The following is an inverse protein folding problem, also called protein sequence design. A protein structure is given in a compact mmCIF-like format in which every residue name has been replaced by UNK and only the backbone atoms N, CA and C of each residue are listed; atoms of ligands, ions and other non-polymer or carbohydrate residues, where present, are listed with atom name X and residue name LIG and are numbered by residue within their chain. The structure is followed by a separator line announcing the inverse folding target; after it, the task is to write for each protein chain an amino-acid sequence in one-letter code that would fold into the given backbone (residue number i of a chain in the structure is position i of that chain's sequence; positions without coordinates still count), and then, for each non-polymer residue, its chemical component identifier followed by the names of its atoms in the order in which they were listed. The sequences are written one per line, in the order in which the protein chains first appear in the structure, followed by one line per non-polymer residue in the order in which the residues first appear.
data_IF_384803550734
#
_entry.id   IF_384803550734
#
_cell.length_a   1.000
_cell.length_b   1.000
_cell.length_c   1.000
_cell.angle_alpha   90.00
_cell.angle_beta   90.00
_cell.angle_gamma   90.00
#
_symmetry.space_group_name_H-M   'P 1'
#
loop_
_entity.id
_entity.type
_entity.pdbx_description
1 polymer ?
#
# COMPACT_ATOMS: atom_id res chain seq x y z
N UNK A 1 -19.89 29.02 19.85
CA UNK A 1 -20.41 27.60 20.62
C UNK A 1 -19.96 26.81 19.07
N UNK A 2 -18.95 26.54 18.62
CA UNK A 2 -18.79 26.23 17.39
C UNK A 2 -18.22 24.58 17.42
N UNK A 3 -19.12 23.63 16.91
CA UNK A 3 -18.55 22.26 17.08
C UNK A 3 -17.15 21.85 16.42
N UNK A 4 -16.47 21.97 16.91
CA UNK A 4 -14.77 20.98 16.72
C UNK A 4 -15.35 19.76 16.70
N UNK A 5 -15.52 19.03 15.96
CA UNK A 5 -15.69 17.51 16.06
C UNK A 5 -14.23 16.75 16.81
N UNK A 6 -14.30 16.67 17.58
CA UNK A 6 -13.25 15.51 18.26
C UNK A 6 -13.13 14.83 17.54
N UNK A 7 -12.07 14.86 15.88
CA UNK A 7 -11.44 13.69 15.42
C UNK A 7 -10.83 12.92 16.23
N UNK A 8 -11.99 11.59 16.26
CA UNK A 8 -11.13 10.29 16.67
C UNK A 8 -10.22 10.35 16.04
N UNK A 9 -9.35 10.02 16.32
CA UNK A 9 -7.96 10.11 16.01
C UNK A 9 -7.75 8.48 15.46
N UNK A 10 -7.98 9.16 14.19
CA UNK A 10 -8.21 7.92 13.03
C UNK A 10 -6.97 7.51 13.20
N UNK A 11 -6.53 6.38 13.88
CA UNK A 11 -5.29 5.40 14.62
C UNK A 11 -4.78 4.91 12.91
N UNK A 12 -4.48 5.57 12.02
CA UNK A 12 -3.80 5.57 10.49
C UNK A 12 -3.22 4.47 10.97
N UNK A 13 -2.90 3.17 11.59
CA UNK A 13 -2.18 2.20 11.34
C UNK A 13 -0.94 2.29 9.94
N UNK A 14 0.21 2.54 10.58
CA UNK A 14 1.03 2.68 10.15
C UNK A 14 0.97 1.63 9.05
N UNK A 15 1.17 1.76 7.59
CA UNK A 15 2.01 0.60 7.08
C UNK A 15 3.11 -0.12 7.46
N UNK A 16 3.00 -1.45 8.00
CA UNK A 16 4.22 -2.60 8.47
C UNK A 16 5.00 -2.15 7.01
N UNK A 17 7.10 -2.62 7.93
CA UNK A 17 7.55 -2.48 6.92
C UNK A 17 7.37 -3.63 5.58
N UNK A 18 6.63 -5.01 6.08
CA UNK A 18 6.83 -6.02 4.66
C UNK A 18 5.72 -5.50 4.11
N UNK A 19 4.56 -4.53 4.42
CA UNK A 19 3.42 -3.55 3.12
C UNK A 19 4.43 -2.83 2.51
N UNK A 20 5.30 -1.92 3.05
CA UNK A 20 5.88 -0.76 2.22
C UNK A 20 7.03 -1.53 1.04
N UNK A 21 7.53 -2.83 1.56
CA UNK A 21 8.41 -3.67 0.68
C UNK A 21 7.94 -3.59 -0.60
N UNK A 22 6.37 -4.93 -0.06
CA UNK A 22 6.33 -5.18 -1.44
C UNK A 22 5.26 -4.13 -1.87
N UNK A 23 4.51 -3.36 -1.56
CA UNK A 23 4.35 -2.34 -2.55
C UNK A 23 5.58 -1.61 -3.10
N UNK A 24 6.69 -1.42 -2.85
CA UNK A 24 7.56 -0.54 -3.47
C UNK A 24 8.03 -1.68 -4.48
N UNK A 25 8.32 -2.96 -4.49
CA UNK A 25 8.90 -3.91 -5.62
C UNK A 25 7.75 -3.76 -6.70
N UNK A 26 6.79 -3.76 -6.61
CA UNK A 26 5.73 -3.90 -7.60
C UNK A 26 5.52 -2.59 -8.09
N UNK A 27 5.57 -1.45 -7.57
CA UNK A 27 6.07 0.02 -8.20
C UNK A 27 7.30 0.28 -9.02
N UNK A 28 8.48 -0.13 -8.60
CA UNK A 28 9.65 -0.70 -8.91
C UNK A 28 9.64 -1.34 -10.63
N UNK A 29 8.76 -2.95 -10.62
CA UNK A 29 8.86 -3.57 -11.35
C UNK A 29 7.65 -3.64 -12.69
N UNK A 30 6.19 -2.42 -11.81
CA UNK A 30 5.55 -1.69 -12.76
C UNK A 30 6.41 -0.68 -13.37
N UNK A 31 7.20 0.07 -13.42
CA UNK A 31 8.24 0.85 -13.77
C UNK A 31 8.86 0.40 -14.70
N UNK A 32 9.74 -0.44 -14.56
CA UNK A 32 10.19 -1.42 -14.93
C UNK A 32 9.91 -1.94 -16.81
N UNK A 33 8.93 -2.62 -16.36
CA UNK A 33 7.82 -3.17 -17.29
C UNK A 33 7.58 -2.07 -18.17
N UNK A 34 7.16 -1.00 -17.49
CA UNK A 34 6.11 -0.07 -18.37
C UNK A 34 4.69 -0.35 -18.11
N UNK A 35 4.47 -1.03 -17.23
CA UNK A 35 2.91 -1.71 -17.07
C UNK A 35 2.58 -0.97 -15.65
N UNK A 36 1.82 -0.15 -15.37
CA UNK A 36 1.36 0.39 -14.48
C UNK A 36 0.07 -0.31 -13.53
N UNK A 37 0.31 -1.50 -12.34
CA UNK A 37 0.26 -2.22 -11.46
C UNK A 37 -1.58 -1.37 -11.12
N UNK A 38 -2.51 -2.42 -11.27
CA UNK A 38 -3.79 -2.22 -10.37
C UNK A 38 -3.91 -1.84 -9.23
N UNK A 39 -3.56 -0.69 -8.69
CA UNK A 39 -3.91 -1.44 -7.03
C UNK A 39 -4.99 -1.78 -6.61
N UNK A 40 -6.20 -2.39 -7.26
CA UNK A 40 -7.19 -3.60 -7.25
C UNK A 40 -6.81 -4.93 -7.87
N UNK A 41 -5.86 -5.38 -8.51
CA UNK A 41 -5.13 -6.38 -8.71
C UNK A 41 -3.89 -6.97 -7.78
N UNK A 42 -2.68 -5.36 -7.43
CA UNK A 42 -1.98 -5.46 -5.33
C UNK A 42 -3.11 -5.89 -4.78
N UNK A 43 -4.15 -5.45 -4.38
CA UNK A 43 -5.00 -5.84 -3.11
C UNK A 43 -5.30 -7.41 -2.95
N UNK A 44 -5.81 -8.04 -4.11
CA UNK A 44 -6.22 -9.26 -4.35
C UNK A 44 -4.82 -9.98 -4.28
N UNK A 45 -3.79 -9.63 -5.14
CA UNK A 45 -2.15 -10.27 -4.74
C UNK A 45 -1.84 -9.92 -3.38
N UNK A 46 -2.06 -9.56 -2.69
CA UNK A 46 -1.29 -9.18 -0.98
C UNK A 46 -2.32 -10.18 -0.78
N UNK A 47 -4.02 -10.80 -0.69
CA UNK A 47 -4.43 -11.41 0.03
C UNK A 47 -3.97 -12.71 -0.75
N UNK A 48 -3.50 -13.48 -1.84
CA UNK A 48 -2.69 -14.66 -2.52
C UNK A 48 -1.71 -14.70 -1.99
N UNK A 49 -0.84 -13.42 -1.58
CA UNK A 49 0.93 -13.66 -1.24
C UNK A 49 0.62 -14.78 -0.18
N UNK A 50 1.59 -16.40 -0.13
CA UNK A 50 1.49 -16.87 0.72
C UNK A 50 3.72 -17.18 0.00
N UNK A 51 3.89 -17.45 1.63
CA UNK A 51 4.85 -17.92 2.05
C UNK A 51 5.11 -19.60 0.98
N UNK A 52 6.75 -19.93 0.85
CA UNK A 52 6.51 -21.19 0.18
C UNK A 52 6.34 -22.22 1.58
N UNK A 53 5.97 -22.23 2.58
CA UNK A 53 5.69 -22.94 3.67
C UNK A 53 3.95 -22.87 3.38
N UNK A 54 3.56 -22.12 3.00
CA UNK A 54 1.58 -22.59 3.12
C UNK A 54 1.00 -21.27 3.46
N UNK A 55 2.05 -20.40 4.58
CA UNK A 55 1.88 -19.55 5.45
C UNK A 55 0.93 -18.00 4.85
N UNK A 56 0.23 -17.13 4.94
CA UNK A 56 -0.03 -16.11 4.36
C UNK A 56 0.92 -14.79 4.59
N UNK A 57 1.54 -14.29 3.93
CA UNK A 57 2.83 -12.83 3.93
C UNK A 57 1.86 -12.00 4.70
N UNK A 58 0.92 -11.71 4.60
CA UNK A 58 -0.13 -11.14 5.09
C UNK A 58 -1.11 -11.64 5.55
N UNK A 59 -1.12 -11.15 7.21
CA UNK A 59 -2.38 -11.00 8.25
C UNK A 59 -3.78 -10.08 7.49
N UNK A 60 -4.70 -10.89 7.80
CA UNK A 60 -6.20 -10.14 7.63
C UNK A 60 -6.50 -8.45 8.00
N UNK A 61 -6.00 -8.09 9.04
CA UNK A 61 -5.71 -6.92 9.54
C UNK A 61 -4.46 -6.21 8.89
N UNK A 62 -3.67 -6.61 7.80
CA UNK A 62 -2.90 -6.15 7.15
C UNK A 62 -2.94 -6.09 5.62
N UNK A 63 -4.02 -6.42 5.50
CA UNK A 63 -4.49 -6.28 4.01
C UNK A 63 -4.91 -5.11 3.76
N UNK A 64 -4.39 -4.73 2.47
CA UNK A 64 -4.22 -3.29 2.48
C UNK A 64 -5.36 -2.80 1.44
N UNK A 65 -6.55 -2.03 1.29
CA UNK A 65 -7.36 -1.73 0.06
C UNK A 65 -6.86 -0.75 -1.12
N UNK A 66 -7.65 -1.24 -2.09
CA UNK A 66 -7.11 -0.58 -3.44
C UNK A 66 -6.75 0.94 -3.55
N UNK A 67 -7.75 1.60 -2.41
CA UNK A 67 -7.53 3.25 -1.99
C UNK A 67 -5.92 3.63 -1.26
N UNK A 68 -6.00 2.57 -0.46
CA UNK A 68 -4.69 2.79 0.08
C UNK A 68 -3.48 2.44 -0.57
N UNK A 69 -3.32 1.90 -1.41
CA UNK A 69 -2.79 1.33 -1.98
C UNK A 69 -2.23 2.31 -3.30
N UNK A 70 -3.57 2.85 -3.63
CA UNK A 70 -3.54 4.10 -4.97
C UNK A 70 -2.67 5.42 -4.06
N UNK A 71 -3.53 5.63 -3.02
CA UNK A 71 -2.59 6.64 -1.94
C UNK A 71 -1.18 6.79 -1.95
N UNK A 72 -0.80 5.52 -1.69
CA UNK A 72 0.89 4.95 -1.67
C UNK A 72 1.99 5.54 -2.52
N UNK A 73 1.71 4.58 -3.86
CA UNK A 73 1.90 5.08 -5.41
C UNK A 73 1.91 6.73 -5.80
N UNK A 74 0.57 7.14 -5.40
CA UNK A 74 0.83 9.11 -5.27
C UNK A 74 2.10 9.66 -4.52
N UNK A 75 2.01 9.09 -3.55
CA UNK A 75 3.20 9.46 -2.33
C UNK A 75 4.98 9.29 -2.80
N UNK A 76 4.71 7.78 -3.68
CA UNK A 76 6.01 7.64 -4.28
C UNK A 76 6.50 8.16 -5.46
N UNK A 77 5.59 8.22 -6.08
CA UNK A 77 5.55 9.32 -7.31
C UNK A 77 6.19 10.75 -6.96
N UNK A 78 5.47 11.35 -5.92
CA UNK A 78 5.58 12.79 -5.72
C UNK A 78 6.97 12.97 -4.99
N UNK A 79 7.46 11.85 -3.96
CA UNK A 79 8.84 11.89 -3.40
C UNK A 79 10.09 11.79 -4.80
N UNK A 80 9.34 10.74 -5.46
CA UNK A 80 10.49 10.78 -6.56
C UNK A 80 10.70 12.49 -7.57
N UNK A 81 9.43 12.61 -7.87
CA UNK A 81 9.53 14.24 -8.42
C UNK A 81 10.00 15.13 -7.71
N UNK A 82 9.90 14.98 -6.08
CA UNK A 82 10.53 16.27 -5.25
C UNK A 82 12.50 15.99 -5.72
N UNK A 83 12.84 14.83 -5.64
CA UNK A 83 14.39 14.76 -6.18
C UNK A 83 14.81 14.77 -7.36
N UNK A 84 14.19 14.88 -8.46
CA UNK A 84 14.59 15.28 -9.71
C UNK A 84 14.45 16.29 -9.97
#
# INVERSE_FOLDING_TARGET
MGWALKSATVTRKNFTTTQKTYLTEVFQEGERTGQKADPTEISKAMRRAKHSDGSSIFEKDDFLTPLQIAGFFSRLTAKKKLLH
#
